data_IF_478954516486
#
_entry.id   IF_478954516486
#
_cell.length_a   1.000
_cell.length_b   1.000
_cell.length_c   1.000
_cell.angle_alpha   90.00
_cell.angle_beta   90.00
_cell.angle_gamma   90.00
#
_symmetry.space_group_name_H-M   'P 1'
#
loop_
_entity.id
_entity.type
_entity.pdbx_description
1 polymer ?
#
# COMPACT_ATOMS: atom_id res chain seq x y z
N UNK A 1 13.54 -1.74 7.50
CA UNK A 1 11.82 -1.59 7.08
C UNK A 1 11.49 -0.60 6.74
N UNK A 2 10.77 -0.14 5.70
CA UNK A 2 10.09 1.50 5.99
C UNK A 2 8.89 1.25 5.43
N UNK A 3 7.97 2.02 6.59
CA UNK A 3 6.69 2.08 5.88
C UNK A 3 5.74 3.34 5.06
N UNK A 4 4.90 2.98 4.03
CA UNK A 4 4.55 4.46 3.92
C UNK A 4 3.18 3.68 3.33
N UNK A 5 1.95 4.81 3.25
CA UNK A 5 1.10 4.81 3.09
C UNK A 5 0.69 5.93 1.76
N UNK A 6 -0.09 5.47 0.45
CA UNK A 6 -0.24 6.32 -0.40
C UNK A 6 -2.13 5.99 -0.61
N UNK A 7 -2.65 7.46 -0.43
CA UNK A 7 -4.09 7.86 -1.33
C UNK A 7 -4.10 7.59 -2.72
N UNK A 8 -5.24 6.86 -3.21
CA UNK A 8 -5.19 7.30 -5.05
C UNK A 8 -6.46 7.92 -5.08
N UNK A 9 -6.50 9.12 -5.47
CA UNK A 9 -7.32 9.62 -5.77
C UNK A 9 -8.64 9.73 -6.97
N UNK A 10 -9.26 9.01 -7.09
CA UNK A 10 -10.14 8.56 -8.42
C UNK A 10 -11.38 8.04 -7.79
N UNK A 11 -12.51 8.06 -8.32
CA UNK A 11 -13.82 7.51 -8.20
C UNK A 11 -14.13 5.93 -9.33
N UNK A 12 -12.72 5.47 -9.65
CA UNK A 12 -12.98 3.91 -10.10
C UNK A 12 -13.59 3.01 -8.86
N UNK A 13 -14.16 2.18 -8.64
CA UNK A 13 -14.33 1.48 -7.36
C UNK A 13 -13.68 -0.07 -7.89
N UNK A 14 -12.51 -0.13 -9.32
CA UNK A 14 -12.11 -1.12 -9.60
C UNK A 14 -10.82 -1.30 -8.80
N UNK A 15 -10.45 -0.05 -7.96
CA UNK A 15 -9.14 0.15 -7.57
C UNK A 15 -9.26 0.89 -6.43
N UNK A 16 -7.93 0.71 -5.52
CA UNK A 16 -7.80 0.74 -4.25
C UNK A 16 -7.94 2.58 -3.86
N UNK A 17 -8.85 2.91 -2.95
CA UNK A 17 -8.51 4.64 -2.16
C UNK A 17 -7.30 4.44 -1.26
N UNK A 18 -6.55 3.27 -0.63
CA UNK A 18 -5.89 3.55 -0.05
C UNK A 18 -4.91 2.45 -0.33
N UNK A 19 -3.23 2.59 -0.27
CA UNK A 19 -2.60 1.36 -0.36
C UNK A 19 -1.41 1.83 0.94
N UNK A 20 -1.11 0.18 1.61
CA UNK A 20 -0.57 0.87 2.57
C UNK A 20 0.78 -0.44 2.29
N UNK A 21 1.67 -0.36 2.24
CA UNK A 21 3.12 -0.76 1.82
C UNK A 21 4.18 -0.99 2.91
N UNK A 22 4.55 -1.80 3.58
CA UNK A 22 6.33 -1.88 3.95
C UNK A 22 7.27 -2.61 2.80
N UNK A 23 8.08 -1.71 2.94
CA UNK A 23 9.17 -1.88 2.18
C UNK A 23 10.18 -2.63 2.73
N UNK A 24 11.37 -2.87 2.63
CA UNK A 24 12.82 -3.50 2.71
C UNK A 24 13.70 -2.31 2.42
N UNK A 25 15.09 -2.33 2.97
CA UNK A 25 15.77 -1.51 2.59
C UNK A 25 16.09 -0.50 0.52
N UNK A 26 15.68 -1.12 -0.25
CA UNK A 26 16.05 -1.80 -1.55
C UNK A 26 14.71 -1.23 -1.90
N UNK A 27 13.84 -0.76 -1.26
CA UNK A 27 12.50 -0.35 -1.01
C UNK A 27 11.36 -1.29 -2.01
N UNK A 28 11.06 -2.19 -2.11
CA UNK A 28 10.81 -3.24 -2.69
C UNK A 28 9.70 -3.56 -1.75
N UNK A 29 8.32 -3.98 -2.15
CA UNK A 29 7.22 -4.37 -1.49
C UNK A 29 7.53 -5.67 -0.37
N UNK A 30 7.55 -5.41 0.67
CA UNK A 30 7.46 -6.88 1.17
C UNK A 30 6.09 -7.24 1.90
N UNK A 31 5.36 -6.45 2.35
CA UNK A 31 3.96 -6.41 2.86
C UNK A 31 2.83 -5.21 2.04
N UNK A 32 1.76 -5.69 1.35
CA UNK A 32 0.69 -4.77 1.52
C UNK A 32 -0.61 -4.78 1.44
N UNK A 33 -0.87 -3.86 1.50
CA UNK A 33 -2.57 -3.46 1.46
C UNK A 33 -3.29 -2.59 0.85
N UNK A 34 -4.52 -2.98 0.47
CA UNK A 34 -5.06 -2.44 -0.45
C UNK A 34 -6.43 -2.21 0.03
N UNK A 35 -7.41 -1.32 0.08
CA UNK A 35 -8.15 -0.56 1.04
C UNK A 35 -9.29 0.08 -0.35
N UNK A 36 -10.47 -0.68 -0.76
CA UNK A 36 -11.30 -0.49 -1.78
C UNK A 36 -12.85 0.25 -1.58
N UNK A 37 -13.17 1.04 -1.91
CA UNK A 37 -13.80 2.19 -2.07
C UNK A 37 -15.05 1.52 -0.79
N UNK A 38 -15.60 -0.12 -1.62
CA UNK A 38 -16.15 -0.22 -0.81
C UNK A 38 -16.14 -0.94 0.64
N UNK A 39 -14.63 -0.71 1.32
CA UNK A 39 -14.61 -1.03 2.61
C UNK A 39 -13.52 -1.99 2.37
N UNK A 40 -13.46 -3.18 1.79
CA UNK A 40 -12.72 -4.14 1.29
C UNK A 40 -11.49 -3.90 1.79
N UNK A 41 -10.71 -4.90 2.23
CA UNK A 41 -9.31 -4.59 2.52
C UNK A 41 -8.83 -6.23 1.54
N UNK A 42 -7.55 -5.98 0.64
CA UNK A 42 -6.85 -7.16 0.47
C UNK A 42 -5.20 -7.00 0.21
N UNK A 43 -4.52 -7.92 0.81
CA UNK A 43 -3.36 -8.05 1.39
C UNK A 43 -2.75 -9.11 0.17
N UNK A 44 -0.88 -8.87 0.05
CA UNK A 44 -0.01 -9.68 -0.31
C UNK A 44 0.91 -9.35 0.52
N UNK A 45 1.71 -10.71 0.45
CA UNK A 45 3.32 -10.62 1.28
C UNK A 45 3.56 -11.98 0.42
N UNK A 46 5.29 -12.23 0.57
CA UNK A 46 5.67 -13.28 -0.10
C UNK A 46 4.99 -14.34 -0.44
N UNK A 47 4.26 -15.07 0.78
CA UNK A 47 3.60 -16.92 0.31
C UNK A 47 2.37 -16.99 0.38
N UNK A 48 1.62 -15.26 0.00
CA UNK A 48 0.03 -15.25 0.68
C UNK A 48 -0.11 -14.02 -0.06
N UNK A 49 -1.16 -14.27 -0.96
CA UNK A 49 -2.54 -13.01 -1.15
C UNK A 49 -3.41 -13.39 -1.29
N UNK A 50 -4.45 -11.84 -1.17
CA UNK A 50 -5.99 -11.99 -1.19
C UNK A 50 -6.36 -11.50 -2.52
N UNK A 51 -7.79 -11.57 -2.71
CA UNK A 51 -7.92 -10.96 -4.03
C UNK A 51 -7.13 -10.93 -5.40
N UNK A 52 -7.00 -9.89 -6.03
CA UNK A 52 -5.72 -9.14 -6.84
C UNK A 52 -5.25 -9.05 -6.42
N UNK A 53 -4.71 -8.54 -5.29
CA UNK A 53 -3.75 -7.62 -4.63
C UNK A 53 -1.89 -8.54 -4.43
N UNK A 54 -0.98 -8.10 -5.17
CA UNK A 54 -0.18 -8.74 -5.70
C UNK A 54 1.18 -7.53 -4.98
N UNK A 55 2.20 -7.95 -4.88
CA UNK A 55 3.88 -6.87 -4.67
C UNK A 55 3.82 -6.50 -5.49
N UNK A 56 4.90 -5.55 -5.68
CA UNK A 56 4.99 -4.51 -6.67
C UNK A 56 6.44 -5.38 -7.30
N UNK A 57 6.72 -5.73 -8.03
CA UNK A 57 8.05 -6.14 -9.01
C UNK A 57 9.23 -5.29 -9.07
N UNK A 58 8.60 -3.64 -8.36
CA UNK A 58 9.91 -2.51 -9.01
C UNK A 58 10.03 -1.82 -7.22
N UNK A 59 10.87 -1.16 -6.76
CA UNK A 59 11.23 -0.16 -6.27
C UNK A 59 9.83 0.65 -6.68
N UNK A 60 9.09 1.22 -5.02
CA UNK A 60 8.36 1.96 -4.81
C UNK A 60 9.07 3.86 -4.97
N UNK A 61 8.67 4.39 -5.37
CA UNK A 61 9.51 5.95 -5.56
C UNK A 61 9.31 6.62 -4.77
N UNK A 62 10.41 7.72 -4.58
CA UNK A 62 9.84 8.33 -2.98
C UNK A 62 9.20 8.94 -2.63
N UNK A 63 8.43 9.08 -1.74
CA UNK A 63 7.57 9.70 -1.36
C UNK A 63 6.92 11.76 -2.06
N UNK A 64 7.97 12.08 -2.31
CA UNK A 64 8.75 13.27 -2.89
C UNK A 64 7.97 12.87 -4.33
N UNK A 65 8.92 11.76 -5.05
CA UNK A 65 8.13 11.44 -6.16
C UNK A 65 6.63 11.54 -6.74
N UNK A 66 6.55 10.18 -5.79
CA UNK A 66 4.94 10.35 -5.66
C UNK A 66 4.08 11.64 -5.56
N UNK A 67 4.05 11.80 -4.33
CA UNK A 67 3.79 13.46 -4.75
C UNK A 67 3.62 14.67 -5.37
N UNK A 68 4.20 14.43 -6.61
CA UNK A 68 4.31 15.01 -7.80
C UNK A 68 3.06 14.78 -8.68
N UNK A 69 2.82 13.89 -8.65
CA UNK A 69 1.27 13.39 -9.64
C UNK A 69 0.12 13.41 -8.35
N UNK A 70 -0.52 14.31 -8.66
CA UNK A 70 -1.66 14.87 -8.28
C UNK A 70 -3.03 13.92 -7.81
N UNK A 71 -2.50 12.66 -8.60
CA UNK A 71 -3.44 11.57 -8.25
C UNK A 71 -3.48 10.82 -7.16
N UNK A 72 -1.94 10.97 -6.50
CA UNK A 72 -1.47 10.32 -5.47
C UNK A 72 -1.12 11.53 -4.27
N UNK A 73 -1.32 10.67 -3.04
CA UNK A 73 -0.71 11.88 -1.87
C UNK A 73 -0.48 10.50 -0.42
N UNK A 74 0.55 10.61 -0.64
CA UNK A 74 2.11 9.63 0.08
C UNK A 74 2.34 10.15 0.98
N UNK A 75 2.48 8.78 2.54
CA UNK A 75 2.83 9.75 3.50
C UNK A 75 4.28 8.78 3.90
N UNK A 76 4.95 8.66 5.08
CA UNK A 76 6.00 7.79 5.51
C UNK A 76 4.73 7.63 6.72
N UNK A 77 4.52 6.22 7.09
CA UNK A 77 3.99 5.75 8.71
C UNK A 77 4.65 5.40 9.32
N UNK A 78 4.05 5.20 10.52
CA UNK A 78 5.00 4.19 11.46
C UNK A 78 4.61 2.70 11.10
N UNK A 79 5.63 1.90 11.89
CA UNK A 79 4.94 0.50 11.97
C UNK A 79 3.82 0.10 12.71
N UNK A 80 3.42 0.74 13.56
CA UNK A 80 2.57 0.26 14.76
C UNK A 80 0.69 0.81 13.76
N UNK A 81 1.41 2.00 12.61
CA UNK A 81 0.40 2.17 11.97
C UNK A 81 0.01 1.31 10.92
N UNK A 82 0.97 0.62 10.45
CA UNK A 82 0.76 -0.88 9.37
C UNK A 82 0.64 -1.66 9.98
N UNK A 83 1.31 -2.26 11.30
CA UNK A 83 0.28 -3.56 11.73
C UNK A 83 -0.84 -3.32 12.13
N UNK A 84 -1.45 -2.14 12.46
CA UNK A 84 -3.08 -2.25 13.03
C UNK A 84 -4.04 -2.55 11.78
N UNK A 85 -3.63 -1.83 10.56
CA UNK A 85 -4.15 -2.12 9.84
C UNK A 85 -3.86 -3.82 8.98
N UNK A 86 -2.69 -4.37 9.14
CA UNK A 86 -2.37 -5.70 8.60
C UNK A 86 -2.59 -6.87 9.73
N UNK A 87 -3.20 -6.90 10.85
CA UNK A 87 -3.76 -7.36 11.30
C UNK A 87 -5.38 -7.73 11.66
N UNK A 88 -5.98 -6.95 10.65
CA UNK A 88 -7.42 -6.87 10.47
C UNK A 88 -7.77 -7.47 9.40
N UNK A 89 -6.57 -7.60 8.59
CA UNK A 89 -6.91 -8.34 7.29
C UNK A 89 -6.95 -9.93 7.42
N UNK A 90 -6.81 -10.44 8.88
CA UNK A 90 -6.77 -12.36 9.40
C UNK A 90 -8.25 -12.33 10.07
#
# INVERSE_FOLDING_TARGET
MIYIKVYWKHNDEGYPIAIYSELDVDRYEVRKVEIFPNGKAYYAQEDKTTGDTILGEVPIPLISEINQDTQFEAYNITQEEFDSIWSKCF
#
